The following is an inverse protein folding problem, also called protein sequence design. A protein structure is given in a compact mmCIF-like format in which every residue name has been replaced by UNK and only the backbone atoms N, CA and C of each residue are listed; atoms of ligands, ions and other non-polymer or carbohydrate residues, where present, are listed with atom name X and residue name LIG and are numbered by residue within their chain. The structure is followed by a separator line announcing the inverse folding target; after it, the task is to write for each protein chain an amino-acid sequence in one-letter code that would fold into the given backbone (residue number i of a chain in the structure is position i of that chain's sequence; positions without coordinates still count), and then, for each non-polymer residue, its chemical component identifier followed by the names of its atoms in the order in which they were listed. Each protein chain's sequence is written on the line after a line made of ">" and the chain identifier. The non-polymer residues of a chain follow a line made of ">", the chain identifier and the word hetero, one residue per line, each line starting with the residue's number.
data_IF_778331035092
#
_entry.id   IF_778331035092
#
_cell.length_a   1.000
_cell.length_b   1.000
_cell.length_c   1.000
_cell.angle_alpha   90.00
_cell.angle_beta   90.00
_cell.angle_gamma   90.00
#
_symmetry.space_group_name_H-M   'P 1'
#
loop_
_entity.id
_entity.type
_entity.pdbx_description
1 polymer ?
#
# COMPACT_ATOMS: atom_id res chain seq x y z
N UNK A 1 3.63 4.20 -3.70
CA UNK A 1 3.33 2.88 -3.88
C UNK A 1 2.77 2.93 -5.25
N UNK A 2 2.19 1.67 -5.35
CA UNK A 2 1.00 1.01 -6.09
C UNK A 2 -0.07 0.24 -5.80
N UNK A 3 -0.94 0.78 -5.49
CA UNK A 3 -2.09 -0.03 -5.34
C UNK A 3 -2.88 -0.54 -6.24
N UNK A 4 -3.02 -2.16 -6.38
CA UNK A 4 -3.73 -3.04 -7.42
C UNK A 4 -4.89 -3.25 -6.72
N UNK A 5 -6.33 -3.41 -7.84
CA UNK A 5 -7.07 -4.73 -7.28
C UNK A 5 -6.75 -5.86 -8.06
N UNK A 6 -6.80 -6.94 -7.72
CA UNK A 6 -6.87 -8.22 -8.02
C UNK A 6 -7.99 -9.69 -7.17
N UNK A 7 -9.03 -9.33 -8.19
CA UNK A 7 -9.95 -10.41 -7.85
C UNK A 7 -10.90 -9.23 -6.88
N UNK A 8 -10.88 -9.61 -5.49
CA UNK A 8 -11.71 -8.84 -4.45
C UNK A 8 -10.80 -8.16 -3.64
N UNK A 9 -9.94 -8.33 -3.85
CA UNK A 9 -8.49 -7.64 -2.68
C UNK A 9 -7.94 -6.32 -3.60
N UNK A 10 -7.46 -5.92 -2.36
CA UNK A 10 -6.50 -4.38 -3.32
C UNK A 10 -5.42 -4.73 -2.24
N UNK A 11 -4.43 -5.16 -3.46
CA UNK A 11 -2.94 -4.96 -2.91
C UNK A 11 -2.06 -4.27 -3.06
N UNK A 12 -1.32 -3.52 -1.43
CA UNK A 12 -0.43 -2.60 -2.16
C UNK A 12 1.29 -3.02 -2.21
N UNK A 13 1.90 -2.81 -3.03
CA UNK A 13 2.96 -2.94 -3.64
C UNK A 13 3.88 -2.01 -3.53
N UNK A 14 5.50 -2.12 -3.61
CA UNK A 14 6.21 -0.96 -4.10
C UNK A 14 6.06 -0.41 -5.25
N UNK A 15 7.14 0.62 -5.64
CA UNK A 15 6.79 1.52 -7.07
C UNK A 15 7.26 0.45 -7.87
N UNK A 16 8.16 -0.56 -7.50
CA UNK A 16 8.56 -1.62 -8.41
C UNK A 16 7.74 -2.55 -8.72
N UNK A 17 6.79 -2.87 -8.39
CA UNK A 17 5.58 -4.16 -7.85
C UNK A 17 6.45 -5.32 -7.51
N UNK A 18 7.82 -4.94 -6.92
CA UNK A 18 8.61 -6.26 -6.78
C UNK A 18 8.21 -6.87 -5.28
N UNK A 19 7.77 -5.85 -4.28
CA UNK A 19 8.11 -6.25 -3.04
C UNK A 19 6.02 -5.91 -2.45
N UNK A 20 5.74 -7.11 -2.18
CA UNK A 20 4.14 -6.90 -1.46
C UNK A 20 4.08 -6.35 0.06
N UNK A 21 3.34 -5.07 0.13
CA UNK A 21 3.58 -4.27 0.97
C UNK A 21 2.46 -4.52 2.25
N UNK A 22 1.32 -5.17 1.46
CA UNK A 22 -0.38 -5.38 2.08
C UNK A 22 -1.31 -5.99 1.08
N UNK A 23 -2.16 -6.73 1.85
CA UNK A 23 -3.39 -7.52 1.23
C UNK A 23 -4.51 -6.68 2.11
N UNK A 24 -5.68 -6.04 1.32
CA UNK A 24 -6.79 -5.08 1.58
C UNK A 24 -7.92 -5.77 1.31
N UNK A 25 -9.16 -5.69 1.99
CA UNK A 25 -10.59 -5.80 1.36
C UNK A 25 -10.99 -4.54 1.15
N UNK A 26 -10.64 -3.43 1.49
CA UNK A 26 -11.21 -2.46 1.17
C UNK A 26 -9.71 -1.56 0.12
N UNK A 27 -10.56 -0.63 -0.65
CA UNK A 27 -9.19 0.50 -1.60
C UNK A 27 -8.87 1.68 -0.35
N UNK A 28 -9.95 1.74 0.75
CA UNK A 28 -9.59 3.09 1.81
C UNK A 28 -8.82 2.23 2.80
N UNK A 29 -8.35 1.07 3.07
CA UNK A 29 -8.03 0.65 3.83
C UNK A 29 -6.25 0.60 2.87
N UNK A 30 -6.37 -0.23 1.77
CA UNK A 30 -4.80 -0.24 0.85
C UNK A 30 -4.45 1.42 1.17
N UNK A 31 -5.21 2.71 1.27
CA UNK A 31 -4.85 3.78 0.80
C UNK A 31 -4.32 4.76 2.55
N UNK A 32 -4.80 4.30 3.53
CA UNK A 32 -4.42 4.40 4.56
C UNK A 32 -3.31 3.61 5.27
N UNK A 33 -3.14 2.52 4.47
CA UNK A 33 -1.40 2.24 4.81
C UNK A 33 -0.56 2.94 3.87
N UNK A 34 -0.66 2.63 2.81
CA UNK A 34 0.27 3.91 2.13
C UNK A 34 0.39 4.83 2.84
N UNK A 35 -0.75 5.72 3.38
CA UNK A 35 -0.49 6.87 4.06
C UNK A 35 0.52 6.72 5.24
N UNK A 36 -0.24 5.86 6.07
CA UNK A 36 1.04 5.48 7.04
C UNK A 36 2.42 4.83 6.30
N UNK A 37 2.89 4.61 5.58
CA UNK A 37 4.34 4.45 5.00
C UNK A 37 4.74 5.43 4.96
N UNK A 38 4.23 6.33 4.10
CA UNK A 38 4.75 7.86 4.01
C UNK A 38 5.46 8.75 5.08
N UNK A 39 3.97 8.61 6.02
CA UNK A 39 4.22 9.06 6.97
C UNK A 39 5.79 8.89 8.10
N UNK A 40 5.63 7.45 8.05
CA UNK A 40 7.22 7.23 9.03
C UNK A 40 8.47 7.28 8.42
N UNK A 41 7.73 7.29 6.86
CA UNK A 41 9.14 7.43 5.85
C UNK A 41 9.62 8.35 5.86
N UNK A 42 8.99 9.46 6.05
CA UNK A 42 9.42 11.03 5.70
C UNK A 42 9.57 11.44 7.48
N UNK A 43 9.44 10.90 8.62
CA UNK A 43 9.39 11.30 9.91
C UNK A 43 10.68 10.73 10.96
N UNK A 44 11.05 9.79 9.72
CA UNK A 44 12.75 9.00 10.36
C UNK A 44 14.20 9.81 9.46
N UNK A 45 13.55 10.59 8.91
CA UNK A 45 14.74 11.86 8.02
C UNK A 45 15.12 12.79 8.72
#
# INVERSE_FOLDING_TARGET
>A
MVIIKRKSKWILLTKDKKKKLGEFKTRKAALKRERQIIFFKNMKR
#
